data_IF_961030033713
#
_entry.id   IF_961030033713
#
_cell.length_a   1.000
_cell.length_b   1.000
_cell.length_c   1.000
_cell.angle_alpha   90.00
_cell.angle_beta   90.00
_cell.angle_gamma   90.00
#
_symmetry.space_group_name_H-M   'P 1'
#
loop_
_entity.id
_entity.type
_entity.pdbx_description
1 polymer ?
#
# COMPACT_ATOMS: atom_id res chain seq x y z
N UNK A 1 12.05 3.06 -6.53
CA UNK A 1 11.81 2.18 -7.54
C UNK A 1 11.36 2.74 -9.06
N UNK A 2 11.53 1.91 -9.82
CA UNK A 2 10.80 1.94 -10.93
C UNK A 2 9.75 1.23 -11.03
N UNK A 3 8.15 1.71 -10.15
CA UNK A 3 7.35 0.20 -9.95
C UNK A 3 7.04 -0.47 -9.24
N UNK A 4 6.23 -2.01 -9.22
CA UNK A 4 6.75 -3.28 -8.86
C UNK A 4 6.92 -4.03 -10.02
N UNK A 5 6.60 -3.52 -11.51
CA UNK A 5 7.57 -4.21 -12.54
C UNK A 5 7.46 -2.96 -13.79
N UNK A 6 8.78 -3.40 -14.54
CA UNK A 6 8.98 -2.28 -15.56
C UNK A 6 9.29 -3.22 -16.98
N UNK A 7 8.45 -3.04 -17.67
CA UNK A 7 8.59 -3.93 -18.97
C UNK A 7 9.57 -2.67 -19.88
N UNK A 8 10.60 -3.08 -20.28
CA UNK A 8 11.20 -2.16 -21.04
C UNK A 8 11.85 -2.88 -22.39
N UNK A 9 12.29 -1.84 -23.35
CA UNK A 9 13.24 -1.68 -24.55
C UNK A 9 12.87 -3.13 -25.57
N UNK A 10 12.42 -3.32 -26.25
CA UNK A 10 11.51 -4.07 -26.97
C UNK A 10 11.13 -5.30 -26.25
N UNK A 11 11.09 -5.45 -25.54
CA UNK A 11 10.34 -6.57 -24.64
C UNK A 11 8.71 -7.52 -25.33
N UNK A 12 8.76 -8.62 -25.86
CA UNK A 12 7.78 -9.38 -25.98
C UNK A 12 7.56 -10.23 -24.54
N UNK A 13 6.35 -10.28 -23.57
CA UNK A 13 5.87 -10.32 -22.44
C UNK A 13 4.41 -10.99 -22.55
N UNK A 14 4.48 -11.72 -21.98
CA UNK A 14 2.66 -12.04 -21.32
C UNK A 14 3.20 -12.14 -19.94
N UNK A 15 1.77 -10.99 -19.15
CA UNK A 15 1.64 -10.92 -17.74
C UNK A 15 0.40 -10.92 -17.66
N UNK A 16 -0.29 -12.26 -17.08
CA UNK A 16 -1.30 -12.62 -16.33
C UNK A 16 -1.60 -12.99 -15.20
N UNK A 17 -2.70 -12.67 -14.84
CA UNK A 17 -2.73 -13.38 -13.13
C UNK A 17 -2.03 -13.14 -11.91
N UNK A 18 -1.53 -11.31 -12.06
CA UNK A 18 -0.72 -11.17 -11.12
C UNK A 18 -1.29 -10.10 -10.36
N UNK A 19 -0.84 -9.59 -9.01
CA UNK A 19 -0.98 -9.02 -7.92
C UNK A 19 -0.20 -7.84 -7.67
N UNK A 20 -0.53 -6.16 -8.30
CA UNK A 20 0.87 -5.75 -8.30
C UNK A 20 0.20 -4.56 -7.48
N UNK A 21 -0.07 -4.64 -6.00
CA UNK A 21 -0.06 -4.11 -4.75
C UNK A 21 0.74 -3.66 -3.30
N UNK A 22 0.38 -2.10 -3.04
CA UNK A 22 1.38 -1.77 -1.98
C UNK A 22 2.51 -0.91 -2.59
N UNK A 23 2.63 -0.84 -3.55
CA UNK A 23 4.14 -0.60 -4.11
C UNK A 23 4.01 1.00 -3.85
N UNK A 24 5.23 2.34 -3.78
CA UNK A 24 5.42 3.26 -3.68
C UNK A 24 6.51 3.70 -5.27
N UNK A 25 5.79 4.54 -5.16
CA UNK A 25 6.65 5.44 -6.28
C UNK A 25 8.23 6.43 -6.17
N UNK A 26 9.38 6.50 -5.63
CA UNK A 26 10.00 7.66 -5.21
C UNK A 26 10.49 8.56 -5.93
N UNK A 27 10.12 8.57 -7.54
CA UNK A 27 10.94 9.20 -8.18
C UNK A 27 10.08 10.48 -8.85
N UNK A 28 10.96 11.21 -8.95
CA UNK A 28 10.99 12.53 -9.44
C UNK A 28 10.45 12.90 -10.84
N UNK A 29 9.94 11.85 -11.55
CA UNK A 29 9.64 11.85 -12.77
C UNK A 29 8.30 11.95 -13.60
N UNK A 30 8.21 12.34 -15.07
CA UNK A 30 6.79 12.54 -15.95
C UNK A 30 6.68 10.89 -16.03
N UNK A 31 5.40 11.03 -15.88
CA UNK A 31 4.61 9.47 -15.92
C UNK A 31 5.42 8.64 -14.86
N UNK A 32 5.12 8.54 -13.80
CA UNK A 32 5.80 7.59 -12.31
C UNK A 32 4.53 6.49 -12.21
N UNK A 33 4.45 5.52 -12.71
CA UNK A 33 4.31 4.25 -12.30
C UNK A 33 4.63 3.54 -11.03
N UNK A 34 3.63 3.64 -9.85
CA UNK A 34 4.12 2.52 -8.95
C UNK A 34 3.63 1.14 -8.78
N UNK A 35 2.64 0.44 -9.80
CA UNK A 35 2.38 -0.88 -10.13
C UNK A 35 2.97 -1.16 -11.26
N UNK A 36 2.89 -0.84 -12.63
CA UNK A 36 3.28 -1.01 -13.43
C UNK A 36 3.90 -0.10 -14.44
N UNK A 37 4.90 -0.30 -14.93
CA UNK A 37 5.96 0.40 -16.19
C UNK A 37 6.18 0.11 -17.76
N UNK A 38 6.00 0.33 -18.79
CA UNK A 38 6.26 -0.40 -19.90
C UNK A 38 6.35 0.94 -20.74
N UNK A 39 7.70 0.60 -21.66
CA UNK A 39 8.01 1.50 -22.45
C UNK A 39 8.92 0.79 -23.16
N UNK A 40 8.42 1.35 -24.70
CA UNK A 40 9.00 1.04 -25.52
C UNK A 40 8.96 -0.78 -26.01
N UNK A 41 7.54 -1.50 -25.91
CA UNK A 41 7.61 -2.55 -25.44
C UNK A 41 6.61 -3.70 -26.33
N UNK A 42 6.16 -4.60 -26.41
CA UNK A 42 4.87 -5.39 -26.67
C UNK A 42 4.74 -5.81 -25.27
N UNK A 43 3.21 -5.99 -24.83
CA UNK A 43 2.91 -6.62 -23.90
C UNK A 43 1.20 -7.02 -24.37
N UNK A 44 0.79 -8.04 -23.43
CA UNK A 44 -0.45 -8.47 -23.55
C UNK A 44 -0.37 -8.86 -21.59
N UNK A 45 -0.96 -8.13 -21.09
CA UNK A 45 -1.33 -7.68 -19.97
C UNK A 45 -3.09 -7.84 -19.53
N UNK A 46 -3.24 -9.19 -18.83
CA UNK A 46 -4.55 -9.71 -18.98
C UNK A 46 -4.71 -10.19 -17.52
N UNK A 47 -5.61 -10.15 -16.90
CA UNK A 47 -6.45 -11.05 -15.19
C UNK A 47 -5.71 -10.18 -14.27
N UNK A 48 -5.12 -9.08 -14.09
CA UNK A 48 -3.92 -8.46 -13.30
C UNK A 48 -4.67 -7.97 -12.25
N UNK A 49 -4.66 -7.71 -10.98
CA UNK A 49 -4.75 -6.45 -10.06
C UNK A 49 -3.53 -5.39 -10.08
N UNK A 50 -3.97 -4.35 -10.01
CA UNK A 50 -3.01 -3.13 -10.02
C UNK A 50 -3.94 -2.39 -8.84
N UNK A 51 -3.55 -2.23 -7.57
CA UNK A 51 -3.84 -1.63 -6.76
C UNK A 51 -3.49 -0.98 -5.75
N UNK A 52 -3.94 0.26 -4.94
CA UNK A 52 -3.29 0.34 -3.63
C UNK A 52 -2.03 0.92 -3.46
N UNK A 53 -1.42 1.40 -4.88
CA UNK A 53 -0.15 2.23 -5.03
C UNK A 53 -0.45 3.32 -4.60
N UNK A 54 1.22 3.94 -4.24
CA UNK A 54 0.90 5.07 -3.58
C UNK A 54 2.35 6.12 -4.52
N UNK A 55 2.02 7.22 -4.51
CA UNK A 55 2.85 8.35 -5.49
C UNK A 55 3.35 7.94 -6.50
N UNK A 56 2.27 7.18 -7.32
CA UNK A 56 2.06 6.91 -8.47
C UNK A 56 0.89 6.45 -8.95
N UNK A 57 1.17 6.14 -10.77
CA UNK A 57 0.07 5.82 -11.16
C UNK A 57 -0.25 3.94 -11.23
N UNK A 58 -1.39 3.57 -11.49
CA UNK A 58 -1.37 1.90 -11.53
C UNK A 58 -0.50 1.69 -12.67
N UNK A 59 -1.32 2.07 -14.23
CA UNK A 59 -0.31 1.25 -15.00
C UNK A 59 0.29 2.53 -16.03
N UNK A 60 1.62 2.67 -15.86
CA UNK A 60 2.41 3.77 -16.82
C UNK A 60 2.73 3.18 -18.02
N UNK A 61 2.64 3.97 -19.31
CA UNK A 61 2.98 3.72 -20.34
C UNK A 61 3.61 4.68 -21.15
N UNK A 62 4.77 4.78 -21.85
CA UNK A 62 5.69 5.80 -22.38
C UNK A 62 6.51 5.45 -23.67
N UNK A 63 6.20 5.83 -24.93
CA UNK A 63 7.05 5.71 -26.09
C UNK A 63 6.12 5.24 -26.81
N UNK A 64 6.86 4.51 -27.97
CA UNK A 64 5.64 3.80 -28.83
C UNK A 64 5.74 2.30 -28.14
N UNK A 65 4.46 1.46 -28.03
CA UNK A 65 4.55 0.42 -27.10
C UNK A 65 3.22 0.05 -27.83
N UNK A 66 3.03 -1.36 -28.01
CA UNK A 66 2.07 -2.18 -28.63
C UNK A 66 1.64 -2.95 -27.02
N UNK A 67 0.21 -2.81 -26.91
CA UNK A 67 -0.34 -3.01 -25.53
C UNK A 67 -1.80 -3.77 -26.17
N UNK A 68 -1.74 -4.77 -25.67
CA UNK A 68 -3.31 -5.28 -25.49
C UNK A 68 -3.72 -5.85 -23.70
N UNK A 69 -4.38 -5.11 -23.01
CA UNK A 69 -5.03 -4.69 -22.28
C UNK A 69 -6.43 -5.30 -21.73
N UNK A 70 -6.43 -6.06 -21.45
CA UNK A 70 -8.07 -6.65 -21.02
C UNK A 70 -7.75 -7.80 -19.42
N UNK A 71 -9.51 -7.15 -19.10
CA UNK A 71 -9.28 -7.93 -18.08
C UNK A 71 -8.71 -7.59 -16.36
N UNK A 72 -8.10 -6.44 -16.22
CA UNK A 72 -7.48 -5.96 -15.37
C UNK A 72 -8.49 -5.26 -14.69
N UNK A 73 -7.82 -5.33 -13.16
CA UNK A 73 -8.47 -4.27 -12.13
C UNK A 73 -7.57 -3.69 -11.72
N UNK A 74 -7.77 -2.60 -12.08
CA UNK A 74 -6.72 -0.86 -11.62
C UNK A 74 -7.21 -0.13 -10.61
N UNK A 75 -7.13 -0.30 -9.37
CA UNK A 75 -8.01 0.40 -8.34
C UNK A 75 -6.89 0.76 -7.07
N UNK A 76 -7.94 2.33 -6.73
CA UNK A 76 -7.16 2.70 -5.70
C UNK A 76 -5.61 3.40 -5.61
N UNK A 77 -5.18 3.83 -7.02
CA UNK A 77 -3.67 4.19 -7.08
C UNK A 77 -3.67 5.42 -6.74
N UNK A 78 -2.76 6.17 -5.92
CA UNK A 78 -2.67 7.14 -5.56
C UNK A 78 -2.69 8.43 -7.26
N UNK A 79 -1.77 8.13 -7.68
CA UNK A 79 -2.12 9.31 -9.21
C UNK A 79 -3.49 9.32 -10.33
N UNK A 80 -4.01 7.81 -10.41
CA UNK A 80 -5.01 7.41 -10.63
C UNK A 80 -4.79 5.77 -11.52
N UNK A 81 -5.29 5.34 -12.41
CA UNK A 81 -5.52 4.20 -12.83
C UNK A 81 -4.60 3.97 -14.52
N UNK A 82 -4.30 4.81 -14.95
CA UNK A 82 -3.80 4.95 -16.33
C UNK A 82 -2.99 6.30 -16.59
N UNK A 83 -1.63 6.34 -16.99
CA UNK A 83 -1.10 6.97 -17.98
C UNK A 83 -0.31 6.76 -18.77
N UNK A 84 -0.60 8.04 -19.75
CA UNK A 84 0.18 6.86 -21.12
C UNK A 84 -0.50 6.45 -22.27
N UNK A 85 -1.93 5.69 -21.88
CA UNK A 85 -2.48 4.35 -22.21
C UNK A 85 -4.40 4.39 -21.73
N UNK A 86 -4.91 4.45 -22.53
CA UNK A 86 -6.46 4.06 -22.02
C UNK A 86 -6.72 2.56 -21.80
N UNK A 87 -7.49 2.59 -20.62
CA UNK A 87 -8.14 1.17 -20.18
C UNK A 87 -8.40 0.17 -21.21
N UNK A 88 -8.27 -0.96 -21.22
CA UNK A 88 -9.17 -1.94 -21.77
C UNK A 88 -10.04 -2.22 -21.69
N UNK A 89 -11.00 -2.87 -22.87
CA UNK A 89 -12.56 -2.98 -23.07
C UNK A 89 -13.28 -3.29 -21.71
N UNK A 90 -12.33 -4.69 -21.24
CA UNK A 90 -12.99 -5.35 -20.36
C UNK A 90 -12.52 -5.03 -19.04
N UNK A 91 -11.44 -3.86 -18.83
CA UNK A 91 -10.86 -3.45 -17.89
C UNK A 91 -11.60 -2.68 -16.84
N UNK A 92 -11.59 -3.38 -15.58
CA UNK A 92 -12.63 -2.55 -14.54
C UNK A 92 -11.61 -1.82 -13.23
N UNK A 93 -12.85 -1.58 -12.30
CA UNK A 93 -11.40 -0.42 -11.15
C UNK A 93 -12.81 -0.45 -10.02
N UNK A 94 -12.27 -1.62 -9.75
CA UNK A 94 -13.47 -2.16 -8.20
C UNK A 94 -12.77 -2.39 -6.71
N UNK A 95 -13.05 -2.36 -5.64
CA UNK A 95 -12.21 -2.80 -4.85
C UNK A 95 -11.59 -4.22 -4.64
N UNK A 96 -10.70 -4.68 -5.21
CA UNK A 96 -10.10 -6.19 -5.01
C UNK A 96 -10.80 -7.04 -3.69
N UNK A 97 -10.68 -6.50 -2.14
CA UNK A 97 -11.48 -7.01 -1.05
C UNK A 97 -10.38 -7.55 -0.88
N UNK A 98 -8.92 -7.71 -0.68
CA UNK A 98 -7.87 -8.00 0.01
C UNK A 98 -7.95 -8.81 1.34
N UNK A 99 -7.84 -9.47 1.51
CA UNK A 99 -8.31 -10.59 3.21
C UNK A 99 -7.47 -9.72 4.05
N UNK A 100 -6.02 -9.44 4.07
CA UNK A 100 -5.55 -8.39 5.04
C UNK A 100 -4.58 -7.08 5.00
N UNK A 101 -4.50 -6.02 4.02
CA UNK A 101 -3.81 -5.86 3.64
C UNK A 101 -2.38 -5.14 4.10
N UNK A 102 -3.04 -4.51 5.59
CA UNK A 102 -1.76 -4.49 6.38
C UNK A 102 -1.04 -5.34 6.74
N UNK A 103 -1.44 -6.57 6.67
CA UNK A 103 -0.10 -7.62 6.67
C UNK A 103 0.25 -8.18 5.47
N UNK A 104 -0.03 -7.52 4.19
CA UNK A 104 0.30 -8.01 2.99
C UNK A 104 -0.01 -9.12 2.82
N UNK A 105 -1.59 -10.01 3.17
CA UNK A 105 -2.03 -10.52 2.81
C UNK A 105 -3.09 -10.24 1.50
N UNK A 106 -2.54 -10.56 0.06
CA UNK A 106 -3.49 -10.47 -0.79
C UNK A 106 -4.22 -11.64 -1.35
N UNK A 107 -4.41 -12.27 -0.92
CA UNK A 107 -5.90 -13.59 -1.10
C UNK A 107 -6.97 -12.52 -0.94
N UNK A 108 -7.99 -12.87 -1.88
CA UNK A 108 -9.58 -12.38 -1.98
C UNK A 108 -10.38 -12.77 -1.19
N UNK A 109 -11.20 -12.00 -0.55
CA UNK A 109 -12.61 -12.21 0.18
C UNK A 109 -13.49 -12.84 -0.76
N UNK A 110 -14.21 -14.05 -0.16
CA UNK A 110 -15.64 -14.58 -0.98
C UNK A 110 -16.45 -13.22 -1.79
N UNK A 111 -16.44 -12.09 -1.37
CA UNK A 111 -17.30 -11.30 -2.04
C UNK A 111 -16.59 -10.86 -3.16
N UNK A 112 -15.16 -10.25 -3.28
CA UNK A 112 -14.34 -10.24 -4.41
C UNK A 112 -14.57 -9.86 -5.82
N UNK A 113 -14.70 -8.90 -6.23
CA UNK A 113 -15.43 -9.26 -7.90
C UNK A 113 -14.21 -9.42 -8.89
N UNK A 114 -13.30 -9.76 -8.19
CA UNK A 114 -11.60 -10.45 -8.76
C UNK A 114 -11.90 -11.95 -8.70
N UNK A 115 -12.54 -12.82 -7.94
CA UNK A 115 -13.50 -14.04 -7.93
C UNK A 115 -13.76 -14.60 -9.08
N UNK A 116 -13.58 -15.52 -9.71
CA UNK A 116 -14.15 -16.47 -11.11
C UNK A 116 -15.46 -16.62 -11.07
N UNK A 117 -15.99 -16.70 -9.05
CA UNK A 117 -17.64 -17.21 -8.93
C UNK A 117 -18.42 -15.79 -8.87
N UNK A 118 -17.57 -14.41 -8.99
CA UNK A 118 -17.92 -13.55 -8.96
C UNK A 118 -17.89 -12.27 -10.15
N UNK A 119 -17.41 -13.26 -10.87
CA UNK A 119 -16.58 -12.35 -12.48
C UNK A 119 -16.65 -13.22 -13.71
N UNK A 120 -18.09 -13.25 -14.40
CA UNK A 120 -18.41 -14.10 -15.11
C UNK A 120 -17.71 -13.13 -16.72
N UNK A 121 -17.30 -12.16 -16.69
CA UNK A 121 -17.17 -12.25 -17.81
C UNK A 121 -14.86 -11.86 -17.86
N UNK A 122 -14.11 -11.93 -17.17
CA UNK A 122 -12.97 -12.05 -16.80
C UNK A 122 -12.36 -13.53 -15.91
N UNK A 123 -13.26 -13.76 -15.11
CA UNK A 123 -12.57 -15.27 -14.31
C UNK A 123 -12.01 -14.13 -13.37
N UNK A 124 -10.87 -15.12 -13.16
CA UNK A 124 -9.81 -15.43 -11.77
C UNK A 124 -9.30 -13.86 -12.27
N UNK A 125 -9.13 -12.82 -11.63
CA UNK A 125 -8.30 -11.75 -12.20
C UNK A 125 -7.80 -11.44 -10.66
N UNK A 126 -5.62 -11.63 -10.50
CA UNK A 126 -4.91 -11.42 -9.56
C UNK A 126 -4.24 -12.87 -9.35
N UNK A 127 -3.37 -13.09 -8.55
CA UNK A 127 -2.43 -13.90 -8.37
C UNK A 127 -3.10 -14.89 -7.52
N UNK A 128 -4.02 -14.41 -6.25
CA UNK A 128 -4.01 -15.55 -5.12
C UNK A 128 -5.69 -15.40 -5.57
N UNK A 129 -6.81 -16.34 -5.56
CA UNK A 129 -8.13 -16.66 -4.98
C UNK A 129 -8.39 -16.13 -3.70
N UNK A 130 -8.93 -17.54 -3.21
CA UNK A 130 -10.44 -16.93 -2.08
C UNK A 130 -9.71 -17.30 -0.61
N UNK A 131 -9.46 -16.08 0.05
CA UNK A 131 -8.25 -16.37 1.12
C UNK A 131 -9.48 -16.49 2.20
N UNK A 132 -10.28 -16.06 2.43
CA UNK A 132 -11.21 -15.43 3.84
C UNK A 132 -12.27 -15.29 3.46
N UNK A 133 -13.60 -15.24 4.21
CA UNK A 133 -14.89 -14.92 4.26
C UNK A 133 -15.20 -13.11 4.26
N UNK A 134 -14.24 -12.90 4.73
CA UNK A 134 -14.55 -11.07 4.91
C UNK A 134 -12.99 -10.55 4.59
N UNK A 135 -12.99 -9.86 4.00
CA UNK A 135 -12.05 -8.50 3.60
C UNK A 135 -11.55 -7.93 5.25
N UNK A 136 -10.59 -8.12 6.24
CA UNK A 136 -10.03 -7.29 7.52
C UNK A 136 -9.19 -5.96 6.44
N UNK A 137 -10.15 -4.85 6.08
CA UNK A 137 -9.61 -3.64 5.83
C UNK A 137 -9.90 -3.78 4.44
N UNK A 138 -10.43 -2.82 3.52
CA UNK A 138 -10.89 -1.40 4.30
C UNK A 138 -12.14 -1.68 3.84
N UNK A 139 -13.14 -0.55 5.38
CA UNK A 139 -14.52 -0.49 5.25
C UNK A 139 -14.37 0.62 4.55
N UNK A 140 -16.10 0.64 3.67
CA UNK A 140 -16.70 1.68 2.81
C UNK A 140 -16.14 2.99 3.08
N UNK A 141 -15.78 4.00 2.26
CA UNK A 141 -15.63 5.45 2.61
C UNK A 141 -16.45 6.18 3.64
N UNK A 142 -16.78 6.01 4.77
CA UNK A 142 -17.29 7.05 5.66
C UNK A 142 -15.79 8.18 5.64
N UNK A 143 -16.71 9.22 4.93
CA UNK A 143 -15.05 10.38 5.08
C UNK A 143 -15.38 10.47 6.76
N UNK A 144 -14.07 9.93 7.02
CA UNK A 144 -13.47 9.82 8.67
C UNK A 144 -12.05 9.47 8.27
N UNK A 145 -11.61 11.20 8.56
CA UNK A 145 -10.10 11.17 8.36
C UNK A 145 -9.16 10.58 9.02
N UNK A 146 -8.73 9.84 8.88
CA UNK A 146 -8.20 8.64 9.74
C UNK A 146 -6.59 9.16 10.41
N UNK A 147 -6.13 9.11 11.46
CA UNK A 147 -4.87 9.40 12.19
C UNK A 147 -4.20 8.21 11.49
N UNK A 148 -2.79 8.99 10.42
CA UNK A 148 -1.97 7.49 10.30
C UNK A 148 -0.77 8.07 11.07
N UNK A 149 -0.40 6.85 11.73
CA UNK A 149 0.84 6.66 12.51
C UNK A 149 1.77 6.14 11.87
N UNK A 150 2.97 6.79 11.25
CA UNK A 150 4.30 6.37 10.62
C UNK A 150 5.28 6.14 11.36
N UNK A 151 6.22 5.52 10.95
CA UNK A 151 7.56 5.07 11.82
C UNK A 151 8.72 5.08 10.91
N UNK A 152 9.60 5.94 10.83
CA UNK A 152 11.06 6.03 10.44
C UNK A 152 12.28 5.71 10.60
N UNK A 153 12.89 4.27 10.69
CA UNK A 153 14.64 4.65 11.15
C UNK A 153 15.74 5.59 10.69
N UNK A 154 16.24 6.12 11.56
CA UNK A 154 17.18 7.90 11.35
C UNK A 154 17.94 7.21 11.14
N UNK A 155 19.28 7.67 12.70
CA UNK A 155 20.22 7.06 13.00
C UNK A 155 20.61 7.02 14.22
N UNK A 156 21.35 5.51 14.29
CA UNK A 156 22.18 4.85 15.64
C UNK A 156 20.79 4.61 16.65
N UNK A 157 20.09 3.80 15.78
CA UNK A 157 19.01 3.18 17.29
C UNK A 157 17.68 3.72 16.83
N UNK A 158 17.51 4.83 16.54
CA UNK A 158 16.84 5.95 17.13
C UNK A 158 15.30 5.69 15.98
N UNK A 159 14.23 5.95 16.35
CA UNK A 159 13.10 6.19 15.25
C UNK A 159 12.41 7.39 15.45
N UNK A 160 11.75 7.70 13.86
CA UNK A 160 11.33 9.26 13.79
C UNK A 160 9.94 8.86 13.99
N UNK A 161 9.01 8.73 14.72
CA UNK A 161 7.91 8.68 14.23
C UNK A 161 6.97 9.66 13.54
N UNK A 162 5.74 9.89 12.78
CA UNK A 162 5.04 10.53 12.30
C UNK A 162 3.91 10.77 12.05
N UNK A 163 2.80 10.97 12.67
CA UNK A 163 1.57 11.67 12.90
C UNK A 163 0.89 12.27 11.79
N UNK A 164 0.26 11.86 11.00
CA UNK A 164 -0.44 12.88 10.05
C UNK A 164 -1.83 12.37 10.15
N UNK A 165 -2.59 13.43 11.12
CA UNK A 165 -3.88 13.61 11.93
C UNK A 165 -4.63 14.51 10.96
N UNK A 166 -6.01 14.62 10.71
CA UNK A 166 -7.11 15.85 10.75
C UNK A 166 -7.03 16.73 12.20
N UNK A 167 -6.87 18.16 11.37
CA UNK A 167 -6.70 19.26 12.14
C UNK A 167 -7.99 18.97 13.53
N UNK A 168 -7.85 19.31 14.48
CA UNK A 168 -8.06 18.76 15.92
C UNK A 168 -7.89 17.78 16.87
N UNK A 169 -7.27 16.61 16.45
CA UNK A 169 -7.20 15.69 16.80
C UNK A 169 -5.67 15.12 17.05
N UNK A 170 -4.63 15.13 17.56
CA UNK A 170 -3.13 15.54 18.33
C UNK A 170 -2.42 15.26 19.05
N UNK A 171 -3.20 15.81 20.43
CA UNK A 171 -3.00 15.13 21.78
C UNK A 171 -2.77 14.12 22.06
N UNK A 172 -2.11 12.62 21.67
CA UNK A 172 -2.16 11.41 21.34
C UNK A 172 -0.95 10.70 22.65
N UNK A 173 -0.84 9.97 23.14
CA UNK A 173 -0.04 8.82 23.78
C UNK A 173 0.60 7.76 23.29
N UNK A 174 2.30 8.74 22.45
CA UNK A 174 3.27 6.93 22.11
C UNK A 174 3.14 5.80 22.97
N UNK A 175 3.17 4.85 22.89
CA UNK A 175 3.23 3.71 23.53
C UNK A 175 4.33 2.44 22.22
N UNK A 176 5.63 2.41 23.30
CA UNK A 176 6.21 1.27 22.35
C UNK A 176 6.40 -0.07 23.09
N UNK A 177 5.89 -1.08 22.36
CA UNK A 177 6.04 -2.53 23.06
C UNK A 177 6.78 -3.37 22.37
N UNK A 178 7.49 -4.11 22.74
CA UNK A 178 8.48 -5.61 22.54
C UNK A 178 7.91 -6.65 22.00
N UNK A 179 8.00 -7.87 21.24
CA UNK A 179 7.24 -8.60 20.21
C UNK A 179 6.73 -9.78 21.60
N UNK A 180 7.37 -9.66 22.80
CA UNK A 180 6.23 -10.06 23.87
C UNK A 180 4.55 -9.16 24.78
N UNK A 181 4.87 -7.96 23.73
CA UNK A 181 3.55 -6.83 24.23
C UNK A 181 4.35 -6.37 25.61
N UNK A 182 5.41 -6.32 25.59
CA UNK A 182 5.80 -5.64 27.26
C UNK A 182 6.29 -4.15 26.73
N UNK A 183 5.50 -3.05 27.68
CA UNK A 183 5.90 -1.53 27.23
C UNK A 183 7.61 -1.17 27.69
N UNK A 184 7.86 -0.71 26.54
CA UNK A 184 9.61 -0.43 26.67
C UNK A 184 9.97 1.02 26.62
N UNK A 185 8.44 2.19 25.91
CA UNK A 185 8.40 3.57 25.79
C UNK A 185 6.99 3.53 25.71
N UNK A 186 7.06 4.96 26.50
CA UNK A 186 6.01 5.77 26.52
C UNK A 186 6.67 6.89 26.44
N UNK A 187 5.34 8.20 25.72
CA UNK A 187 5.38 9.55 25.55
C UNK A 187 4.27 10.52 25.69
N UNK A 188 3.89 10.88 26.41
CA UNK A 188 2.78 11.68 27.21
C UNK A 188 2.54 12.88 26.19
N UNK A 189 1.57 12.98 25.25
CA UNK A 189 1.55 14.21 24.10
C UNK A 189 2.19 14.49 23.57
N UNK A 190 2.88 13.02 22.64
CA UNK A 190 4.02 12.94 22.07
C UNK A 190 3.48 13.72 20.65
N UNK A 191 2.68 13.98 20.22
CA UNK A 191 2.54 15.28 18.52
C UNK A 191 1.51 16.38 19.29
N UNK A 192 1.35 17.53 18.36
CA UNK A 192 1.12 18.46 18.95
C UNK A 192 0.80 18.95 17.39
N UNK A 193 -0.04 20.04 16.72
CA UNK A 193 -0.28 20.63 15.67
C UNK A 193 1.25 21.40 15.19
N UNK A 194 1.92 21.65 15.76
CA UNK A 194 2.93 22.40 15.67
C UNK A 194 4.17 21.51 15.90
N UNK A 195 4.45 20.29 16.07
CA UNK A 195 5.03 19.39 16.16
C UNK A 195 4.83 17.42 15.74
N UNK A 196 4.37 17.97 14.44
CA UNK A 196 3.69 16.16 14.15
C UNK A 196 4.93 15.24 14.08
N UNK A 197 5.96 15.39 14.57
CA UNK A 197 7.21 14.35 14.80
C UNK A 197 7.40 13.94 16.19
N UNK A 198 7.80 12.65 16.30
CA UNK A 198 8.55 12.48 17.62
C UNK A 198 9.63 11.67 17.48
N UNK A 199 10.67 11.80 17.97
CA UNK A 199 11.78 11.06 17.87
C UNK A 199 12.01 10.25 19.36
N UNK A 200 11.60 8.85 18.90
CA UNK A 200 12.43 7.91 20.31
C UNK A 200 13.85 7.23 19.48
N UNK A 201 14.48 7.53 21.04
CA UNK A 201 16.04 6.93 20.68
C UNK A 201 16.12 5.83 21.80
N UNK A 202 16.19 4.50 21.21
CA UNK A 202 16.74 3.35 21.99
C UNK A 202 17.69 4.07 23.33
N UNK A 203 17.12 3.26 24.36
CA UNK A 203 18.10 3.48 25.86
C UNK A 203 19.08 1.79 25.57
N UNK A 204 20.52 2.14 26.10
CA UNK A 204 21.36 0.95 26.04
C UNK A 204 21.04 -0.40 26.16
N UNK A 205 20.01 -0.57 27.08
CA UNK A 205 19.34 -2.12 27.30
C UNK A 205 18.02 -2.94 26.86
N UNK A 206 17.97 -1.86 25.45
CA UNK A 206 16.96 -2.57 24.30
C UNK A 206 17.25 -3.18 23.24
N UNK A 207 16.82 -4.47 23.02
CA UNK A 207 17.81 -5.35 21.71
C UNK A 207 17.10 -4.85 20.56
N UNK A 208 18.02 -4.92 19.79
CA UNK A 208 17.87 -4.81 18.57
C UNK A 208 16.38 -5.68 17.65
N UNK A 209 15.34 -6.22 16.92
CA UNK A 209 13.97 -6.24 16.77
C UNK A 209 13.06 -5.49 15.97
N UNK A 210 11.74 -6.51 16.34
CA UNK A 210 10.76 -5.83 15.95
C UNK A 210 10.21 -5.38 17.18
N UNK A 211 9.68 -4.22 17.15
CA UNK A 211 8.95 -3.41 18.40
C UNK A 211 6.85 -2.81 17.15
N UNK A 212 6.51 -2.93 18.51
CA UNK A 212 4.76 -2.20 17.64
C UNK A 212 4.77 -1.02 18.71
N UNK A 213 4.10 0.19 17.73
CA UNK A 213 3.93 1.36 18.43
C UNK A 213 2.43 1.73 18.26
N UNK A 214 2.04 2.33 19.37
CA UNK A 214 0.65 2.49 19.21
C UNK A 214 0.23 3.93 19.83
N UNK A 215 -0.38 4.63 19.50
CA UNK A 215 -1.00 5.80 19.44
C UNK A 215 -2.38 5.87 20.30
N UNK A 216 -2.63 6.28 21.42
CA UNK A 216 -3.86 6.13 21.95
C UNK A 216 -4.25 7.73 22.18
N UNK A 217 -5.57 7.62 21.40
CA UNK A 217 -6.41 9.35 21.46
C UNK A 217 -7.76 8.55 22.44
N UNK A 218 -8.40 9.20 22.24
CA UNK A 218 -10.00 9.45 23.12
C UNK A 218 -10.74 8.55 22.03
N UNK A 219 -10.68 8.76 20.69
CA UNK A 219 -11.48 8.43 19.83
C UNK A 219 -11.08 7.48 19.22
N UNK A 220 -9.65 7.00 18.24
CA UNK A 220 -8.79 6.19 17.22
C UNK A 220 -7.82 5.60 18.09
N UNK A 221 -7.14 4.68 17.33
CA UNK A 221 -6.68 3.81 17.83
C UNK A 221 -5.50 3.28 16.37
N UNK A 222 -4.53 4.03 15.89
CA UNK A 222 -3.54 3.87 15.34
C UNK A 222 -2.12 2.85 15.75
N UNK A 223 -2.09 2.02 15.11
CA UNK A 223 -0.68 0.95 15.22
C UNK A 223 0.34 0.83 14.24
N UNK A 224 1.63 0.94 14.54
CA UNK A 224 2.68 0.60 13.35
C UNK A 224 3.58 -0.12 13.74
N UNK A 225 4.42 -1.11 13.01
CA UNK A 225 5.26 -1.61 13.22
C UNK A 225 6.47 -1.04 12.75
N UNK A 226 7.53 -1.11 14.04
CA UNK A 226 8.70 -0.85 13.98
C UNK A 226 9.92 -1.94 13.91
N UNK A 227 11.04 -1.24 12.68
CA UNK A 227 12.25 -2.67 12.80
C UNK A 227 13.22 -1.70 13.39
N UNK A 228 14.32 -1.83 14.48
CA UNK A 228 14.94 -1.49 15.02
C UNK A 228 15.97 -2.36 14.22
N UNK A 229 17.18 -1.68 13.48
CA UNK A 229 18.43 -2.68 12.89
C UNK A 229 19.62 -1.86 13.93
N UNK A 230 20.36 -2.89 14.23
CA UNK A 230 22.08 -2.66 14.90
C UNK A 230 22.22 -1.62 13.30
#
# INVERSE_FOLDING_TARGET
>A
GYGALSIEHSSNVLVERNSFALNESYRIEPFRPAGVRIRQSTCLFTNNIVALNVNGWGIGVSGVSSLTLDCNDVWNNDLGSYSGVSPGASDFSANPEFCNVGLGDLSLSSSSPCLDVNNALCGQVGAVGLGCSVALGVGEETEGTVSVLSARPVSQGAVLFSLHAPAGDISSDLSVFDLRGRLVYRAEKAFSPESPDHVWTRNHGLSSGIYFARLGTDRTLARTKVLIVR
#
